data_IF_690530619861
#
_entry.id   IF_690530619861
#
_cell.length_a   1.000
_cell.length_b   1.000
_cell.length_c   1.000
_cell.angle_alpha   90.00
_cell.angle_beta   90.00
_cell.angle_gamma   90.00
#
_symmetry.space_group_name_H-M   'P 1'
#
loop_
_entity.id
_entity.type
_entity.pdbx_description
1 polymer ?
#
# COMPACT_ATOMS: atom_id res chain seq x y z
N UNK A 1 -2.46 -19.29 20.80
CA UNK A 1 -2.05 -18.42 19.76
C UNK A 1 -0.77 -18.25 19.52
N UNK A 2 -0.40 -17.98 18.49
CA UNK A 2 1.13 -18.15 17.87
C UNK A 2 1.43 -16.90 17.67
N UNK A 3 2.42 -16.53 17.52
CA UNK A 3 2.66 -14.72 17.14
C UNK A 3 2.29 -14.62 15.98
N UNK A 4 2.24 -15.73 15.15
CA UNK A 4 1.34 -15.22 13.74
C UNK A 4 -0.18 -14.69 13.76
N UNK A 5 -0.44 -15.47 14.97
CA UNK A 5 -2.37 -15.21 14.87
C UNK A 5 -2.18 -13.59 15.69
N UNK A 6 -1.71 -12.87 16.14
CA UNK A 6 -1.69 -11.56 16.91
C UNK A 6 -1.19 -11.32 16.06
N UNK A 7 -0.48 -10.81 14.94
CA UNK A 7 -0.06 -10.25 13.67
C UNK A 7 -1.43 -10.00 13.24
N UNK A 8 -1.78 -11.21 12.49
CA UNK A 8 -3.09 -11.57 12.23
C UNK A 8 -4.39 -10.36 12.24
N UNK A 9 -4.54 -10.87 13.87
CA UNK A 9 -5.43 -10.06 14.17
C UNK A 9 -5.65 -8.51 15.05
N UNK A 10 -4.07 -8.17 14.95
CA UNK A 10 -3.83 -6.56 15.26
C UNK A 10 -3.73 -6.09 13.46
N UNK A 11 -3.39 -6.72 12.50
CA UNK A 11 -3.64 -6.29 10.95
C UNK A 11 -4.69 -5.92 10.67
N UNK A 12 -5.79 -6.92 11.34
CA UNK A 12 -7.40 -6.72 11.05
C UNK A 12 -7.93 -5.58 11.84
N UNK A 13 -7.17 -5.54 12.82
CA UNK A 13 -7.55 -4.18 13.50
C UNK A 13 -7.36 -3.16 13.42
N UNK A 14 -6.04 -3.26 12.97
CA UNK A 14 -5.62 -1.86 12.63
C UNK A 14 -6.38 -1.31 11.04
N UNK A 15 -6.77 -1.68 9.96
CA UNK A 15 -7.66 -1.98 9.22
C UNK A 15 -8.61 -1.25 9.16
N UNK A 16 -8.94 -1.86 9.84
CA UNK A 16 -10.58 -1.42 10.74
C UNK A 16 -10.76 -0.33 11.27
N UNK A 17 -9.60 0.21 12.27
CA UNK A 17 -9.33 1.69 12.31
C UNK A 17 -9.00 2.26 11.27
N UNK A 18 -8.51 2.09 10.67
CA UNK A 18 -8.03 2.82 9.16
C UNK A 18 -9.30 3.16 8.25
N UNK A 19 -10.16 2.14 8.07
CA UNK A 19 -11.22 2.25 7.67
C UNK A 19 -12.48 2.88 7.98
N UNK A 20 -12.52 3.31 9.65
CA UNK A 20 -13.27 4.50 10.05
C UNK A 20 -13.06 5.33 10.36
N UNK A 21 -11.73 5.83 10.17
CA UNK A 21 -11.38 7.09 10.16
C UNK A 21 -10.76 7.56 8.69
N UNK A 22 -11.19 6.68 7.54
CA UNK A 22 -11.74 7.27 6.20
C UNK A 22 -12.89 7.65 6.26
N UNK A 23 -14.12 7.04 6.54
CA UNK A 23 -15.38 7.43 6.78
C UNK A 23 -15.68 8.67 7.66
N UNK A 24 -14.67 8.83 8.52
CA UNK A 24 -15.13 9.56 9.86
C UNK A 24 -14.28 11.10 8.99
N UNK A 25 -13.19 10.97 8.56
CA UNK A 25 -12.28 12.40 8.15
C UNK A 25 -12.88 12.35 7.03
N UNK A 26 -14.01 13.63 7.18
CA UNK A 26 -14.14 14.43 5.53
C UNK A 26 -12.60 14.72 5.22
N UNK A 27 -11.46 14.32 5.12
CA UNK A 27 -10.32 15.07 4.07
C UNK A 27 -10.04 15.35 2.57
N UNK A 28 -9.85 16.59 2.26
CA UNK A 28 -9.68 16.64 1.20
C UNK A 28 -8.40 15.63 0.33
N UNK A 29 -7.80 15.68 1.56
CA UNK A 29 -6.26 15.22 1.06
C UNK A 29 -5.90 14.20 2.30
N UNK A 30 -4.93 12.92 1.98
CA UNK A 30 -4.12 12.26 2.80
C UNK A 30 -3.16 12.82 3.62
N UNK A 31 -2.80 11.87 4.50
CA UNK A 31 -1.45 12.26 5.41
C UNK A 31 -0.06 11.51 4.85
N UNK A 32 1.06 12.39 4.38
CA UNK A 32 2.35 12.11 4.36
C UNK A 32 3.10 10.70 5.28
N UNK A 33 2.84 11.69 6.24
CA UNK A 33 3.82 10.95 7.06
C UNK A 33 2.93 9.75 7.94
N UNK A 34 1.55 9.42 7.69
CA UNK A 34 1.17 7.76 8.12
C UNK A 34 1.02 7.11 6.59
N UNK A 35 1.15 7.65 5.68
CA UNK A 35 1.39 6.93 4.42
C UNK A 35 3.22 6.50 4.38
N UNK A 36 3.70 7.19 4.51
CA UNK A 36 5.19 6.45 4.74
C UNK A 36 5.87 6.29 5.73
N UNK A 37 5.23 6.00 7.07
CA UNK A 37 5.48 5.25 7.87
C UNK A 37 4.59 4.09 7.83
N UNK A 38 3.64 3.59 7.14
CA UNK A 38 3.00 2.36 6.96
C UNK A 38 4.13 1.86 5.82
N UNK A 39 4.25 2.57 4.69
CA UNK A 39 5.19 2.24 3.68
C UNK A 39 6.91 2.02 4.42
N UNK A 40 7.39 2.32 5.29
CA UNK A 40 8.46 1.87 6.05
C UNK A 40 8.17 0.72 6.87
N UNK A 41 7.18 0.41 7.51
CA UNK A 41 6.80 -1.08 8.17
C UNK A 41 6.63 -2.01 7.10
N UNK A 42 6.04 -2.00 6.45
CA UNK A 42 5.78 -2.69 5.83
C UNK A 42 6.66 -3.16 4.63
N UNK A 43 7.54 -1.99 4.28
CA UNK A 43 8.71 -2.38 3.33
C UNK A 43 9.84 -3.25 4.58
N UNK A 44 9.89 -3.03 5.89
CA UNK A 44 10.73 -3.43 6.98
C UNK A 44 10.55 -4.65 6.90
N UNK A 45 9.11 -5.15 6.96
CA UNK A 45 8.63 -6.41 7.67
C UNK A 45 8.79 -7.55 6.23
N UNK A 46 8.56 -7.09 4.83
CA UNK A 46 8.93 -7.50 3.61
C UNK A 46 9.97 -7.96 3.80
N UNK A 47 10.82 -7.19 3.67
CA UNK A 47 12.49 -7.31 3.52
C UNK A 47 13.05 -8.66 4.66
N UNK A 48 12.54 -8.22 5.77
CA UNK A 48 13.05 -9.65 7.08
C UNK A 48 12.08 -10.60 6.60
N UNK A 49 11.12 -10.69 5.76
CA UNK A 49 10.46 -11.96 5.49
C UNK A 49 11.13 -12.41 4.56
N UNK A 50 11.59 -12.15 3.38
CA UNK A 50 12.50 -12.30 2.59
C UNK A 50 13.71 -13.11 2.47
N UNK A 51 14.31 -12.19 3.68
CA UNK A 51 15.93 -12.73 4.44
C UNK A 51 15.47 -13.71 5.01
N UNK A 52 14.10 -13.80 5.48
CA UNK A 52 14.53 -15.66 6.71
C UNK A 52 13.76 -16.71 5.45
N UNK A 53 13.04 -15.93 4.87
CA UNK A 53 12.10 -17.57 4.00
C UNK A 53 12.35 -17.44 2.33
N UNK A 54 13.16 -16.31 1.91
CA UNK A 54 13.03 -16.22 0.56
C UNK A 54 11.57 -15.66 0.00
N UNK A 55 12.05 -15.51 -1.72
CA UNK A 55 10.91 -14.92 -2.34
C UNK A 55 10.28 -16.12 -2.88
N UNK A 56 10.43 -17.59 -2.80
CA UNK A 56 9.15 -18.86 -2.96
C UNK A 56 7.88 -19.01 -2.62
N UNK A 57 8.56 -18.14 -0.83
CA UNK A 57 7.17 -18.45 -0.35
C UNK A 57 5.80 -17.71 -0.94
N UNK A 58 6.13 -16.05 -1.69
CA UNK A 58 5.25 -15.44 -2.55
C UNK A 58 4.65 -16.47 -3.68
N UNK A 59 5.45 -17.43 -4.32
CA UNK A 59 4.40 -18.17 -5.23
C UNK A 59 4.08 -19.29 -5.02
N UNK A 60 4.78 -20.10 -4.25
CA UNK A 60 3.97 -21.34 -3.29
C UNK A 60 3.01 -20.66 -2.79
N UNK A 61 2.72 -19.66 -1.84
CA UNK A 61 1.15 -19.37 -1.21
C UNK A 61 0.24 -19.41 -1.61
N UNK A 62 0.55 -18.46 -3.10
CA UNK A 62 -0.57 -17.94 -4.13
C UNK A 62 -0.99 -19.03 -4.84
N UNK A 63 -0.70 -20.36 -5.35
CA UNK A 63 -0.35 -21.24 -5.93
C UNK A 63 -0.67 -22.93 -5.30
N UNK A 64 -1.03 -22.89 -4.29
CA UNK A 64 -1.11 -24.16 -3.20
C UNK A 64 -2.68 -24.06 -3.32
N UNK A 65 -3.62 -23.64 -3.54
CA UNK A 65 -4.96 -23.98 -3.69
C UNK A 65 -5.72 -22.60 -4.06
N UNK A 66 -7.31 -22.48 -4.54
CA UNK A 66 -7.90 -21.69 -4.93
C UNK A 66 -8.24 -20.94 -4.49
N UNK A 67 -8.23 -20.72 -2.88
CA UNK A 67 -8.20 -19.30 -2.19
C UNK A 67 -7.03 -19.01 -1.94
N UNK A 68 -5.95 -19.59 -2.02
CA UNK A 68 -4.65 -18.64 -2.64
C UNK A 68 -4.66 -17.65 -3.44
N UNK A 69 -4.81 -18.84 -4.87
CA UNK A 69 -5.21 -17.87 -6.00
C UNK A 69 -5.82 -16.76 -5.48
N UNK A 70 -7.71 -17.49 -5.30
CA UNK A 70 -8.36 -15.90 -5.06
C UNK A 70 -7.69 -14.42 -4.61
N UNK A 71 -6.84 -14.95 -3.34
CA UNK A 71 -6.25 -13.74 -2.78
C UNK A 71 -5.28 -12.95 -3.16
N UNK A 72 -4.41 -13.57 -4.61
CA UNK A 72 -3.46 -13.26 -4.81
C UNK A 72 -3.77 -12.20 -6.55
N UNK A 73 -5.47 -12.85 -6.67
CA UNK A 73 -6.04 -12.04 -7.88
C UNK A 73 -6.81 -10.55 -7.23
N UNK A 74 -6.95 -10.64 -6.19
CA UNK A 74 -7.46 -9.39 -5.18
C UNK A 74 -6.42 -8.82 -4.97
N UNK A 75 -5.61 -9.19 -4.96
CA UNK A 75 -4.26 -7.87 -4.14
C UNK A 75 -4.24 -7.59 -5.31
N UNK A 76 -3.83 -7.97 -6.64
CA UNK A 76 -3.52 -7.29 -8.22
C UNK A 76 -4.77 -6.54 -8.67
N UNK A 77 -6.28 -6.65 -8.12
CA UNK A 77 -7.11 -6.07 -8.45
C UNK A 77 -7.19 -4.75 -7.37
N UNK A 78 -6.96 -4.81 -6.41
CA UNK A 78 -6.57 -3.59 -5.22
C UNK A 78 -5.66 -2.82 -5.76
N UNK A 79 -4.78 -3.32 -6.30
CA UNK A 79 -3.52 -2.33 -6.61
C UNK A 79 -4.06 -1.86 -8.06
N UNK A 80 -4.49 -2.13 -8.90
CA UNK A 80 -5.42 -1.84 -10.00
C UNK A 80 -6.11 -0.81 -10.21
N UNK A 81 -6.67 -0.57 -8.94
CA UNK A 81 -8.02 -0.28 -9.12
C UNK A 81 -7.15 1.50 -8.35
N UNK A 82 -6.81 1.08 -7.08
CA UNK A 82 -5.56 2.04 -6.52
C UNK A 82 -5.56 3.30 -7.54
N UNK A 83 -4.44 2.34 -8.47
CA UNK A 83 -3.58 3.06 -9.19
C UNK A 83 -4.09 3.88 -10.22
N UNK A 84 -5.44 2.52 -10.48
CA UNK A 84 -6.27 3.57 -11.74
C UNK A 84 -6.98 5.03 -11.19
N UNK A 85 -7.18 5.46 -9.87
CA UNK A 85 -7.38 6.75 -9.00
C UNK A 85 -6.18 7.47 -8.63
N UNK A 86 -4.91 6.65 -8.81
CA UNK A 86 -4.48 7.73 -8.05
C UNK A 86 -3.42 8.56 -9.59
N UNK A 87 -3.43 7.67 -10.11
CA UNK A 87 -2.11 7.98 -11.25
C UNK A 87 -2.80 9.89 -11.97
N UNK A 88 -4.39 9.88 -12.23
CA UNK A 88 -4.39 11.12 -12.46
C UNK A 88 -4.28 12.28 -11.36
N UNK A 89 -4.44 12.12 -10.26
CA UNK A 89 -3.87 12.91 -9.13
C UNK A 89 -2.49 13.45 -9.50
N UNK A 90 -1.83 12.26 -9.67
CA UNK A 90 -0.20 12.24 -9.44
C UNK A 90 0.12 12.84 -10.64
N UNK A 91 -0.09 12.90 -12.04
CA UNK A 91 -0.20 13.78 -12.57
C UNK A 91 -0.56 15.23 -12.65
N UNK A 92 -1.72 15.25 -12.01
CA UNK A 92 -2.01 16.78 -11.55
C UNK A 92 -1.14 17.53 -10.82
N UNK A 93 -0.83 16.94 -10.10
CA UNK A 93 0.19 17.21 -9.09
C UNK A 93 1.66 17.44 -9.41
N UNK A 94 2.17 16.85 -10.85
CA UNK A 94 3.40 17.34 -11.60
C UNK A 94 3.99 15.95 -11.16
N UNK A 95 3.67 14.73 -10.58
CA UNK A 95 4.42 13.54 -10.89
C UNK A 95 4.61 12.85 -11.94
N UNK A 96 5.80 12.60 -12.54
CA UNK A 96 6.13 11.81 -13.64
C UNK A 96 5.74 9.88 -13.25
N UNK A 97 4.76 9.43 -13.38
CA UNK A 97 3.67 8.40 -13.08
C UNK A 97 4.62 7.30 -13.53
N UNK A 98 4.89 7.08 -14.76
CA UNK A 98 5.97 6.03 -15.37
C UNK A 98 6.60 4.77 -14.02
N UNK A 99 7.62 6.00 -13.86
CA UNK A 99 8.14 4.97 -12.54
C UNK A 99 7.86 5.10 -10.80
N UNK A 100 6.71 5.40 -11.13
CA UNK A 100 5.63 4.90 -10.07
C UNK A 100 5.15 4.18 -10.21
N UNK A 101 4.32 3.78 -11.56
CA UNK A 101 3.64 2.56 -12.11
C UNK A 101 4.41 1.22 -12.25
N UNK A 102 5.80 1.72 -12.13
CA UNK A 102 6.60 -0.16 -12.30
C UNK A 102 7.12 0.00 -10.62
N UNK A 103 7.38 0.78 -10.23
CA UNK A 103 7.62 0.54 -8.42
C UNK A 103 6.34 -0.05 -8.12
N UNK A 104 5.07 0.20 -8.45
CA UNK A 104 3.78 -0.36 -7.88
C UNK A 104 3.30 -1.74 -7.85
N UNK A 105 3.73 -1.55 -9.57
CA UNK A 105 3.87 -3.34 -10.42
C UNK A 105 4.95 -4.28 -10.03
N UNK A 106 5.99 -3.77 -9.29
CA UNK A 106 6.76 -4.36 -8.66
C UNK A 106 6.57 -4.90 -7.45
N UNK A 107 5.87 -3.76 -6.07
CA UNK A 107 6.26 -4.29 -5.10
C UNK A 107 5.13 -4.01 -4.62
N UNK A 108 3.43 -4.02 -5.24
CA UNK A 108 1.85 -3.96 -4.96
C UNK A 108 2.09 -2.40 -3.82
N UNK A 109 1.56 -3.02 -2.39
CA UNK A 109 1.37 -2.04 -1.83
C UNK A 109 2.39 -1.00 -1.44
N UNK A 110 3.43 -1.43 -1.41
CA UNK A 110 5.43 -0.74 -1.26
C UNK A 110 5.36 0.50 -1.83
N UNK A 111 5.54 0.08 -3.12
CA UNK A 111 5.45 1.51 -3.98
C UNK A 111 4.01 2.49 -4.26
N UNK A 112 2.77 1.62 -3.69
CA UNK A 112 1.89 2.30 -3.57
C UNK A 112 1.48 3.19 -2.71
N UNK A 113 1.99 3.00 -1.59
CA UNK A 113 2.15 3.71 -0.31
C UNK A 113 3.19 4.96 -0.34
N UNK A 114 4.50 4.52 -0.77
CA UNK A 114 5.25 5.07 -1.05
C UNK A 114 4.97 6.68 -2.27
N UNK A 115 4.52 6.10 -3.46
CA UNK A 115 3.55 6.86 -4.16
C UNK A 115 2.57 8.26 -3.80
N UNK A 116 1.69 7.69 -2.44
CA UNK A 116 0.72 8.11 -2.24
C UNK A 116 1.21 9.43 -1.21
N UNK A 117 2.26 8.94 -0.58
CA UNK A 117 3.10 9.40 0.82
C UNK A 117 3.93 11.23 -0.21
N UNK A 118 4.23 10.74 -1.10
CA UNK A 118 4.52 11.80 -2.20
C UNK A 118 3.42 12.73 -2.48
N UNK A 119 2.75 12.02 -3.47
CA UNK A 119 1.49 12.59 -3.51
C UNK A 119 1.02 13.67 -2.54
N UNK A 120 0.70 13.34 -1.75
CA UNK A 120 -0.26 13.79 -0.25
C UNK A 120 1.04 15.05 -0.09
N UNK A 121 2.48 14.87 0.00
CA UNK A 121 3.61 16.39 0.38
C UNK A 121 2.86 17.04 -0.90
N UNK A 122 3.05 17.23 -1.99
CA UNK A 122 3.35 17.46 -3.48
C UNK A 122 2.02 18.54 -3.39
N UNK A 123 0.44 17.58 -2.78
CA UNK A 123 -0.95 18.32 -2.84
C UNK A 123 -1.17 19.40 -1.62
N UNK A 124 0.16 19.10 -0.83
CA UNK A 124 -0.08 19.96 0.92
C UNK A 124 1.17 21.01 -0.01
N UNK A 125 2.30 20.97 -0.55
CA UNK A 125 2.87 22.36 -0.96
C UNK A 125 2.09 23.03 -1.57
N UNK A 126 1.73 22.43 -2.66
CA UNK A 126 0.73 23.38 -3.38
C UNK A 126 -0.01 24.28 -2.57
N UNK A 127 -0.60 23.85 -1.95
CA UNK A 127 -1.90 24.55 -0.73
C UNK A 127 -1.21 25.69 0.32
N UNK A 128 -0.05 25.38 0.65
CA UNK A 128 0.34 26.20 1.84
C UNK A 128 1.67 27.22 0.10
N UNK A 129 1.37 26.99 -1.25
CA UNK A 129 2.49 28.16 -1.55
C UNK A 129 0.84 28.94 -2.44
N UNK A 130 -0.28 28.77 -2.36
CA UNK A 130 -1.36 29.28 -2.71
C UNK A 130 -2.04 30.22 -2.14
#
# INVERSE_FOLDING_TARGET
>A
MTPLDIVWIASVIAGGVGLLTILAAKRETGNTVIAALLCGAFATYTAVQIASEGVAGFYTNHTANLTGLQVWIDLIMCTVVALFFIAPRARAAGMNVLPWTLLVGCTASIGLLAMVARLFWLERRARAEA
#
